data_IF_848531051832
#
_entry.id   IF_848531051832
#
_cell.length_a   1.000
_cell.length_b   1.000
_cell.length_c   1.000
_cell.angle_alpha   90.00
_cell.angle_beta   90.00
_cell.angle_gamma   90.00
#
_symmetry.space_group_name_H-M   'P 1'
#
loop_
_entity.id
_entity.type
_entity.pdbx_description
1 polymer ?
#
# COMPACT_ATOMS: atom_id res chain seq x y z
N UNK A 1 10.89 18.53 -0.10
CA UNK A 1 12.00 17.23 -0.94
C UNK A 1 13.33 17.83 -1.71
N UNK A 2 13.12 19.45 -2.35
CA UNK A 2 13.96 19.71 -2.86
C UNK A 2 15.58 20.13 -2.09
N UNK A 3 15.05 20.31 -0.73
CA UNK A 3 16.10 20.65 0.11
C UNK A 3 16.95 19.15 0.85
N UNK A 4 16.00 18.25 0.72
CA UNK A 4 16.91 17.05 0.83
C UNK A 4 18.07 16.41 0.14
N UNK A 5 18.01 17.45 -1.11
CA UNK A 5 19.92 17.31 -1.96
C UNK A 5 19.60 15.52 -2.99
N UNK A 6 18.25 15.75 -3.12
CA UNK A 6 18.24 14.54 -3.84
C UNK A 6 18.69 14.26 -5.60
N UNK A 7 19.55 13.05 -5.31
CA UNK A 7 19.88 12.88 -6.93
C UNK A 7 19.24 11.71 -7.50
N UNK A 8 18.54 12.12 -8.14
CA UNK A 8 17.65 11.15 -9.16
C UNK A 8 18.38 9.72 -9.85
N UNK A 9 18.43 8.66 -9.62
CA UNK A 9 18.83 8.40 -10.87
C UNK A 9 17.59 8.12 -12.35
N UNK A 10 18.21 8.42 -13.08
CA UNK A 10 17.80 8.71 -14.52
C UNK A 10 18.50 7.79 -15.78
N UNK A 11 17.70 7.19 -16.51
CA UNK A 11 18.51 6.36 -17.69
C UNK A 11 18.56 7.48 -19.05
N UNK A 12 20.10 7.64 -19.15
CA UNK A 12 19.76 8.47 -20.40
C UNK A 12 19.43 7.64 -21.99
N UNK A 13 19.57 8.62 -22.77
CA UNK A 13 19.40 7.75 -24.49
C UNK A 13 19.77 7.11 -24.98
N UNK A 14 20.86 6.44 -24.24
CA UNK A 14 22.15 5.49 -24.42
C UNK A 14 21.69 4.45 -23.29
N UNK A 15 20.52 4.32 -22.56
CA UNK A 15 20.25 3.42 -21.43
C UNK A 15 21.09 3.32 -20.02
N UNK A 16 22.28 4.30 -20.08
CA UNK A 16 23.21 3.90 -18.54
C UNK A 16 22.76 4.58 -17.25
N UNK A 17 22.96 4.38 -16.55
CA UNK A 17 21.83 5.00 -15.32
C UNK A 17 22.99 5.99 -14.82
N UNK A 18 22.75 7.24 -14.67
CA UNK A 18 23.47 8.50 -14.02
C UNK A 18 22.58 9.17 -12.82
N UNK A 19 23.24 9.74 -12.09
CA UNK A 19 22.43 10.67 -10.94
C UNK A 19 22.20 11.92 -11.25
N UNK A 20 21.46 12.59 -11.30
CA UNK A 20 20.63 13.92 -11.51
C UNK A 20 20.29 14.51 -10.49
N UNK A 21 21.05 15.49 -10.06
CA UNK A 21 20.69 16.48 -8.60
C UNK A 21 19.52 17.04 -9.19
N UNK A 22 18.23 17.31 -8.18
CA UNK A 22 17.61 18.07 -8.55
C UNK A 22 17.76 19.46 -8.44
N UNK A 23 17.39 20.25 -9.18
CA UNK A 23 17.06 21.79 -8.84
C UNK A 23 15.98 22.83 -8.91
N UNK A 24 14.87 22.39 -8.75
CA UNK A 24 13.24 22.95 -9.17
C UNK A 24 12.84 22.47 -8.38
N UNK A 25 11.24 22.71 -7.64
CA UNK A 25 10.51 22.23 -7.21
C UNK A 25 9.59 21.65 -8.53
N UNK A 26 9.23 21.51 -9.54
CA UNK A 26 8.60 20.91 -10.79
C UNK A 26 9.44 19.91 -11.07
N UNK A 27 10.58 19.46 -10.16
CA UNK A 27 11.26 17.98 -10.34
C UNK A 27 11.30 17.23 -9.12
N UNK A 28 10.26 17.57 -8.48
CA UNK A 28 9.73 16.39 -6.97
C UNK A 28 8.40 15.99 -7.67
N UNK A 29 7.59 15.26 -6.61
CA UNK A 29 6.64 14.87 -6.49
C UNK A 29 5.62 15.88 -6.14
N UNK A 30 4.96 15.74 -7.36
CA UNK A 30 3.39 17.06 -7.13
C UNK A 30 2.06 16.16 -6.55
N UNK A 31 2.01 15.14 -7.14
CA UNK A 31 1.02 14.60 -7.02
C UNK A 31 0.94 13.41 -6.13
N UNK A 32 0.04 12.90 -5.59
CA UNK A 32 -0.47 11.32 -4.75
C UNK A 32 -2.09 11.21 -4.40
N UNK A 33 -2.21 10.01 -4.17
CA UNK A 33 -3.50 9.43 -3.93
C UNK A 33 -3.15 9.65 -2.87
N UNK A 34 -4.15 10.46 -1.39
CA UNK A 34 -3.88 10.37 -0.29
C UNK A 34 -5.73 9.67 0.61
N UNK A 35 -5.46 9.36 1.20
CA UNK A 35 -6.79 8.98 2.28
C UNK A 35 -7.28 9.79 2.74
N UNK A 36 -8.72 9.95 1.96
CA UNK A 36 -9.58 11.16 3.23
C UNK A 36 -9.93 10.82 4.67
N UNK A 37 -9.92 12.00 5.30
CA UNK A 37 -10.33 11.78 6.81
C UNK A 37 -11.40 10.83 6.76
N UNK A 38 -10.51 10.24 8.40
CA UNK A 38 -12.48 9.23 8.70
C UNK A 38 -11.69 8.79 9.97
N UNK A 39 -12.60 8.43 10.66
CA UNK A 39 -12.73 8.40 12.12
C UNK A 39 -13.11 6.62 12.76
N UNK A 40 -12.52 5.95 12.95
CA UNK A 40 -12.62 4.80 13.23
C UNK A 40 -13.28 4.44 14.19
N UNK A 41 -13.88 5.98 15.31
CA UNK A 41 -14.58 5.43 16.48
C UNK A 41 -15.50 5.51 16.04
N UNK A 42 -15.79 6.83 15.73
CA UNK A 42 -17.43 7.04 15.02
C UNK A 42 -17.80 6.29 14.01
N UNK A 43 -16.89 5.75 12.95
CA UNK A 43 -17.71 4.75 12.23
C UNK A 43 -17.74 3.34 12.04
N UNK A 44 -16.80 2.59 13.14
CA UNK A 44 -17.42 1.38 13.88
C UNK A 44 -16.92 0.96 15.19
N UNK A 45 -17.15 2.11 16.18
CA UNK A 45 -17.31 2.00 17.50
C UNK A 45 -16.06 1.80 18.33
N UNK A 46 -14.96 1.65 17.72
CA UNK A 46 -13.66 0.77 18.55
C UNK A 46 -13.18 2.42 19.53
N UNK A 47 -13.04 1.74 20.79
CA UNK A 47 -13.17 2.15 21.68
C UNK A 47 -12.00 3.58 21.77
N UNK A 48 -12.67 5.41 22.38
CA UNK A 48 -11.66 6.21 22.25
C UNK A 48 -10.12 6.23 22.60
N UNK A 49 -9.97 5.81 23.93
CA UNK A 49 -8.93 4.92 24.79
C UNK A 49 -7.32 4.33 23.96
N UNK A 50 -8.33 3.35 23.22
CA UNK A 50 -7.06 2.64 22.40
C UNK A 50 -6.45 3.49 20.54
N UNK A 51 -7.33 4.28 20.15
CA UNK A 51 -6.75 5.18 19.60
C UNK A 51 -5.71 5.68 18.82
N UNK A 52 -5.36 6.43 20.45
CA UNK A 52 -3.28 6.92 20.18
C UNK A 52 -2.71 5.97 20.24
N UNK A 53 -3.42 4.90 20.36
CA UNK A 53 -2.25 3.95 20.54
C UNK A 53 -1.72 3.18 19.03
N UNK A 54 -2.64 3.65 18.34
CA UNK A 54 -2.73 2.82 17.05
C UNK A 54 -1.72 4.10 16.04
N UNK A 55 -0.74 2.88 14.97
CA UNK A 55 -0.74 3.56 14.52
C UNK A 55 -1.58 4.16 12.90
N UNK A 56 -1.40 5.56 12.04
CA UNK A 56 -2.87 5.52 11.27
C UNK A 56 -2.95 4.40 10.13
N UNK A 57 -2.16 3.31 9.87
CA UNK A 57 -1.69 2.48 9.03
C UNK A 57 -2.58 1.46 10.08
N UNK A 58 -2.41 1.24 10.97
CA UNK A 58 -3.32 -0.07 11.92
C UNK A 58 -4.47 0.72 12.00
N UNK A 59 -4.71 1.58 12.56
CA UNK A 59 -6.67 2.49 11.93
C UNK A 59 -7.12 2.13 10.68
N UNK A 60 -6.11 2.30 9.70
CA UNK A 60 -6.84 1.84 8.38
C UNK A 60 -6.94 0.60 8.37
N UNK A 61 -5.93 -0.21 8.34
CA UNK A 61 -6.11 -1.91 8.19
C UNK A 61 -7.24 -2.41 9.28
N UNK A 62 -7.13 -2.08 10.62
CA UNK A 62 -8.88 -2.18 11.38
C UNK A 62 -9.84 -1.85 10.81
N UNK A 63 -10.34 -0.73 10.42
CA UNK A 63 -11.48 0.06 9.60
C UNK A 63 -11.42 -1.14 8.32
N UNK A 64 -10.88 -1.50 7.62
CA UNK A 64 -10.97 -2.21 6.33
C UNK A 64 -11.62 -3.81 7.00
N UNK A 65 -10.81 -4.24 7.65
CA UNK A 65 -11.08 -5.64 8.45
C UNK A 65 -12.41 -5.45 9.06
N UNK A 66 -13.06 -4.28 9.58
CA UNK A 66 -14.38 -4.37 10.32
C UNK A 66 -15.42 -3.69 9.03
N UNK A 67 -14.89 -3.38 8.02
CA UNK A 67 -15.92 -3.31 7.07
C UNK A 67 -15.87 -4.82 5.78
N UNK A 68 -14.89 -5.69 5.94
CA UNK A 68 -14.80 -6.61 5.29
C UNK A 68 -15.95 -7.76 5.90
N UNK A 69 -15.71 -7.56 7.06
CA UNK A 69 -17.00 -8.51 8.29
C UNK A 69 -18.02 -7.81 7.89
N UNK A 70 -18.42 -7.04 8.02
CA UNK A 70 -19.78 -5.97 7.93
C UNK A 70 -20.19 -6.63 6.56
N UNK A 71 -19.67 -6.67 5.44
CA UNK A 71 -19.92 -6.91 3.71
C UNK A 71 -20.12 -8.26 3.94
N UNK A 72 -19.44 -9.01 4.60
CA UNK A 72 -19.43 -10.70 4.76
C UNK A 72 -20.84 -11.14 5.33
N UNK A 73 -21.35 -9.83 6.02
CA UNK A 73 -22.39 -10.23 6.86
C UNK A 73 -22.04 -11.17 8.42
N UNK A 74 -20.97 -10.46 9.20
CA UNK A 74 -20.40 -11.26 9.95
C UNK A 74 -20.93 -10.72 11.39
N UNK A 75 -21.82 -10.48 12.00
CA UNK A 75 -22.07 -9.52 12.61
C UNK A 75 -20.91 -10.20 14.37
N UNK A 76 -20.42 -8.18 14.63
CA UNK A 76 -20.02 -8.54 16.01
C UNK A 76 -21.08 -8.43 17.36
N UNK A 77 -21.01 -9.78 18.35
CA UNK A 77 -22.08 -9.62 19.70
C UNK A 77 -21.41 -8.73 20.50
N UNK A 78 -22.55 -8.35 21.77
CA UNK A 78 -21.75 -7.60 22.72
C UNK A 78 -21.83 -8.75 23.49
N UNK A 79 -20.37 -9.08 24.05
CA UNK A 79 -20.40 -9.84 25.82
C UNK A 79 -20.71 -8.97 26.67
N UNK A 80 -21.09 -9.53 27.96
CA UNK A 80 -21.62 -9.14 28.84
C UNK A 80 -20.46 -7.84 29.75
N UNK A 81 -19.09 -7.84 29.13
CA UNK A 81 -18.27 -6.44 29.36
C UNK A 81 -18.44 -5.68 28.25
N UNK A 82 -19.53 -5.09 27.54
CA UNK A 82 -20.07 -4.30 26.39
C UNK A 82 -19.23 -4.23 25.22
N UNK A 83 -18.32 -5.34 25.05
CA UNK A 83 -17.49 -5.62 24.22
C UNK A 83 -18.01 -6.18 22.60
N UNK A 84 -17.66 -5.59 21.14
CA UNK A 84 -18.29 -6.24 20.33
C UNK A 84 -17.36 -7.62 19.86
N UNK A 85 -17.15 -8.38 19.52
CA UNK A 85 -16.29 -9.64 19.22
C UNK A 85 -17.46 -10.54 18.32
N UNK A 86 -16.93 -11.32 18.06
CA UNK A 86 -17.00 -12.56 16.60
C UNK A 86 -18.25 -13.69 17.56
N UNK A 87 -19.41 -13.90 17.46
CA UNK A 87 -19.85 -14.90 17.40
C UNK A 87 -18.91 -16.38 18.17
N UNK A 88 -19.19 -16.85 19.25
CA UNK A 88 -18.31 -17.87 20.34
C UNK A 88 -17.65 -18.44 18.97
N UNK A 89 -18.45 -19.50 18.64
CA UNK A 89 -18.39 -20.38 17.64
C UNK A 89 -17.26 -20.39 16.59
N UNK A 90 -17.28 -18.81 16.09
CA UNK A 90 -16.24 -17.87 15.08
C UNK A 90 -15.14 -18.07 15.55
N UNK A 91 -14.86 -17.61 16.47
CA UNK A 91 -13.72 -17.12 17.02
C UNK A 91 -12.43 -18.37 16.93
N UNK A 92 -12.49 -19.16 17.62
CA UNK A 92 -11.54 -20.23 17.06
C UNK A 92 -10.91 -20.73 15.88
N UNK A 93 -11.80 -20.36 15.09
CA UNK A 93 -11.31 -20.82 13.57
C UNK A 93 -11.17 -19.39 13.05
N UNK A 94 -11.50 -18.04 13.39
CA UNK A 94 -10.80 -17.18 12.65
C UNK A 94 -9.38 -16.46 12.62
N UNK A 95 -8.70 -16.82 11.52
CA UNK A 95 -7.03 -16.31 12.07
C UNK A 95 -7.57 -14.96 10.90
N UNK A 96 -6.10 -13.85 11.26
CA UNK A 96 -5.79 -12.70 10.92
C UNK A 96 -4.56 -12.72 10.32
N UNK A 97 -4.21 -12.14 8.65
CA UNK A 97 -3.26 -11.44 8.31
C UNK A 97 -3.67 -10.10 8.20
N UNK A 98 -2.32 -9.66 8.75
CA UNK A 98 -2.25 -8.00 8.13
C UNK A 98 -0.60 -7.96 6.91
N UNK A 99 -1.21 -7.15 5.84
CA UNK A 99 -0.41 -6.88 5.22
C UNK A 99 0.15 -5.79 4.65
N UNK A 100 1.00 -4.93 4.75
CA UNK A 100 1.88 -3.71 4.69
C UNK A 100 3.27 -3.86 4.09
N UNK A 101 3.72 -2.77 3.31
CA UNK A 101 4.79 -2.30 3.07
C UNK A 101 6.08 -1.50 4.10
N UNK A 102 5.15 -0.42 4.34
CA UNK A 102 5.71 0.30 5.08
C UNK A 102 4.99 0.19 6.68
N UNK A 103 4.99 -0.40 7.57
CA UNK A 103 3.79 -0.30 8.65
C UNK A 103 4.54 0.94 9.48
N UNK A 104 3.89 1.57 10.53
CA UNK A 104 4.33 1.96 11.49
C UNK A 104 5.55 3.04 11.11
N UNK A 105 6.05 3.81 10.47
CA UNK A 105 6.99 4.43 9.85
C UNK A 105 6.58 5.92 10.27
N UNK A 106 5.04 6.33 9.87
CA UNK A 106 4.51 7.28 10.68
C UNK A 106 4.41 7.50 11.99
N UNK A 107 3.95 7.28 12.90
CA UNK A 107 4.07 7.41 14.10
C UNK A 107 5.87 7.40 14.77
N UNK A 108 6.33 6.63 14.26
CA UNK A 108 7.69 6.58 13.88
C UNK A 108 8.71 8.23 14.02
N UNK A 109 8.46 8.58 12.72
CA UNK A 109 8.96 9.56 11.85
C UNK A 109 8.27 10.93 12.84
N UNK A 110 6.93 10.98 13.56
CA UNK A 110 6.00 11.80 14.01
C UNK A 110 7.07 12.63 15.50
N UNK A 111 7.41 10.97 16.36
CA UNK A 111 7.93 10.95 17.56
C UNK A 111 9.44 11.10 17.31
N UNK A 112 10.13 11.30 16.54
CA UNK A 112 11.56 11.68 15.98
C UNK A 112 11.50 13.17 15.63
N UNK A 113 10.35 13.55 15.05
CA UNK A 113 10.57 14.69 14.31
C UNK A 113 10.29 15.45 16.10
N UNK A 114 9.32 15.24 16.53
CA UNK A 114 9.30 15.91 17.87
C UNK A 114 10.52 16.15 18.85
N UNK A 115 10.90 15.05 19.01
CA UNK A 115 12.20 15.09 19.64
C UNK A 115 13.23 15.94 19.42
N UNK A 116 13.22 15.77 17.66
CA UNK A 116 14.63 16.90 17.23
C UNK A 116 14.24 18.30 17.25
N UNK A 117 13.11 18.52 17.07
CA UNK A 117 12.57 20.04 17.21
C UNK A 117 12.64 20.48 18.70
N UNK A 118 12.40 19.49 19.83
CA UNK A 118 13.19 20.06 20.65
C UNK A 118 14.06 20.26 20.71
N UNK A 119 14.90 19.91 20.31
CA UNK A 119 16.85 19.29 21.06
C UNK A 119 17.08 20.94 20.48
N UNK A 120 16.85 21.14 18.75
CA UNK A 120 16.97 22.05 17.65
C UNK A 120 16.56 23.41 18.14
N UNK A 121 15.64 23.85 18.96
CA UNK A 121 14.63 24.47 19.54
C UNK A 121 15.43 25.11 21.01
N UNK A 122 16.04 24.03 21.69
CA UNK A 122 17.00 24.04 22.67
C UNK A 122 17.52 24.69 22.57
N UNK A 123 18.74 24.03 21.67
CA UNK A 123 20.21 24.45 20.97
C UNK A 123 19.91 25.66 20.64
N UNK A 124 19.49 26.24 19.45
CA UNK A 124 19.47 27.81 18.90
C UNK A 124 19.00 28.48 20.00
N UNK A 125 18.07 28.29 21.15
CA UNK A 125 17.88 29.22 22.16
C UNK A 125 18.96 29.38 23.08
N UNK A 126 19.96 28.16 23.39
CA UNK A 126 21.63 28.48 24.22
C UNK A 126 22.18 29.31 22.99
N UNK A 127 22.17 28.91 22.14
CA UNK A 127 22.96 29.41 21.05
C UNK A 127 22.83 30.93 20.74
N UNK A 128 22.01 31.34 20.95
CA UNK A 128 20.95 32.83 20.74
C UNK A 128 21.46 33.50 22.21
N UNK A 129 21.23 32.59 23.28
CA UNK A 129 21.53 33.45 24.44
C UNK A 129 23.19 33.63 24.60
N UNK A 130 24.04 32.80 24.13
CA UNK A 130 25.80 32.32 24.53
C UNK A 130 25.68 33.85 23.27
N UNK A 131 25.18 33.94 21.96
CA UNK A 131 25.47 35.19 21.60
C UNK A 131 25.27 36.40 22.15
N UNK A 132 24.06 36.60 22.49
CA UNK A 132 23.99 38.28 22.96
C UNK A 132 24.64 38.26 24.58
N UNK A 133 24.86 37.22 25.37
CA UNK A 133 25.59 37.22 26.40
C UNK A 133 27.14 38.13 25.55
N UNK A 134 27.56 37.39 24.93
CA UNK A 134 29.51 37.90 24.20
C UNK A 134 29.18 38.64 23.74
N UNK A 135 27.93 39.08 22.79
CA UNK A 135 27.49 40.68 22.21
C UNK A 135 27.56 41.92 23.48
N UNK A 136 26.78 41.80 24.16
CA UNK A 136 26.76 42.31 25.71
C UNK A 136 27.76 42.51 26.58
N UNK A 137 28.77 41.45 26.79
CA UNK A 137 30.06 42.12 27.10
C UNK A 137 31.12 42.88 26.29
N UNK A 138 30.90 42.92 25.51
CA UNK A 138 32.42 43.20 24.39
C UNK A 138 31.64 45.06 24.50
N UNK A 139 29.98 45.07 24.35
CA UNK A 139 29.76 46.33 24.03
C UNK A 139 29.38 47.34 25.58
N UNK A 140 29.20 46.03 26.52
CA UNK A 140 29.16 46.84 28.43
C UNK A 140 30.12 48.25 28.14
N UNK A 141 31.28 47.67 28.21
CA UNK A 141 32.51 49.30 28.47
C UNK A 141 32.06 50.48 27.55
N UNK A 142 31.68 50.37 26.81
CA UNK A 142 31.59 51.23 25.38
C UNK A 142 29.92 51.78 25.40
N UNK A 143 28.77 51.13 25.69
CA UNK A 143 27.72 51.81 25.32
C UNK A 143 26.68 51.06 26.71
N UNK A 144 26.96 51.54 27.87
CA UNK A 144 25.91 50.71 28.95
C UNK A 144 24.29 50.32 28.51
N UNK A 145 24.11 51.89 28.04
CA UNK A 145 22.60 51.67 27.73
C UNK A 145 21.98 50.50 26.75
N UNK A 146 22.99 50.22 25.49
CA UNK A 146 22.51 49.18 24.90
C UNK A 146 22.52 48.06 25.39
N UNK A 147 23.93 47.46 26.26
CA UNK A 147 24.21 46.23 27.15
C UNK A 147 22.63 46.14 27.99
N UNK A 148 22.04 47.30 28.33
CA UNK A 148 20.89 46.70 29.61
C UNK A 148 19.83 46.57 28.92
N UNK A 149 19.56 46.74 27.47
CA UNK A 149 18.63 46.15 26.52
C UNK A 149 18.82 44.80 25.94
N UNK A 150 19.89 44.57 25.44
CA UNK A 150 20.49 43.12 25.34
C UNK A 150 20.36 42.44 26.34
N UNK A 151 20.50 43.04 27.57
CA UNK A 151 19.93 41.86 29.07
C UNK A 151 18.67 41.84 29.32
N UNK A 152 18.10 43.22 29.09
CA UNK A 152 16.16 42.88 29.12
C UNK A 152 16.15 42.20 28.08
N UNK A 153 16.43 41.72 26.79
CA UNK A 153 16.27 40.96 25.80
C UNK A 153 16.19 39.40 25.80
N UNK A 154 17.19 39.33 26.74
CA UNK A 154 18.53 38.11 27.24
C UNK A 154 16.99 37.55 28.52
N UNK A 155 16.64 38.61 29.19
CA UNK A 155 15.81 37.93 30.81
C UNK A 155 14.33 37.47 29.93
N UNK A 156 13.97 38.52 28.78
CA UNK A 156 12.94 37.83 28.18
C UNK A 156 12.53 36.63 27.25
N UNK A 157 13.89 36.17 26.71
CA UNK A 157 14.32 35.22 26.18
C UNK A 157 14.04 33.81 26.99
N UNK A 158 14.64 34.35 27.65
CA UNK A 158 14.93 33.24 29.17
C UNK A 158 13.52 32.84 30.25
N UNK A 159 12.71 34.13 29.98
CA UNK A 159 11.48 33.84 30.19
C UNK A 159 10.27 33.43 29.47
N UNK A 160 10.56 33.89 27.99
CA UNK A 160 9.40 33.41 26.92
C UNK A 160 9.62 31.70 27.27
N UNK A 161 9.00 31.46 28.25
CA UNK A 161 8.76 29.93 27.98
C UNK A 161 7.87 29.50 27.07
N UNK A 162 8.69 29.73 25.19
CA UNK A 162 7.85 28.97 24.45
C UNK A 162 7.77 27.35 24.78
N UNK A 163 6.76 26.88 24.82
CA UNK A 163 6.47 25.39 24.87
C UNK A 163 7.31 24.50 24.80
N UNK A 164 8.90 24.67 25.24
CA UNK A 164 9.77 23.41 25.58
C UNK A 164 9.73 22.20 25.80
N UNK A 165 8.58 22.03 25.99
CA UNK A 165 8.13 20.40 27.36
C UNK A 165 7.82 19.58 25.92
N UNK A 166 9.01 18.78 25.63
CA UNK A 166 8.48 17.57 25.04
C UNK A 166 8.91 16.20 26.53
N UNK A 167 7.67 15.90 26.02
CA UNK A 167 7.34 14.29 26.70
C UNK A 167 7.49 12.93 25.99
N UNK A 168 8.23 12.43 26.20
CA UNK A 168 8.22 10.76 24.99
C UNK A 168 6.84 9.85 25.02
N UNK A 169 6.33 10.20 24.09
CA UNK A 169 5.22 9.17 24.05
C UNK A 169 5.33 7.88 24.41
N UNK A 170 4.84 7.60 25.94
CA UNK A 170 4.69 6.21 26.21
C UNK A 170 3.94 5.33 25.56
N UNK A 171 3.05 5.65 24.22
CA UNK A 171 2.16 4.90 23.85
C UNK A 171 3.20 4.43 22.37
N UNK A 172 4.37 5.09 22.06
CA UNK A 172 5.35 4.62 20.81
C UNK A 172 5.73 3.07 21.03
N UNK A 173 6.09 2.69 21.59
CA UNK A 173 6.40 1.14 21.33
C UNK A 173 4.92 0.22 20.99
N UNK A 174 3.86 0.59 21.27
CA UNK A 174 2.62 -0.25 20.43
C UNK A 174 1.92 0.42 19.39
N UNK A 175 2.83 1.78 19.23
CA UNK A 175 2.48 2.39 17.49
C UNK A 175 3.57 1.88 16.41
N UNK A 176 4.82 1.44 16.93
CA UNK A 176 5.70 1.04 16.47
C UNK A 176 6.33 -0.79 16.29
N UNK A 177 4.87 -1.38 17.01
CA UNK A 177 5.24 -2.79 16.97
C UNK A 177 4.42 -2.93 16.04
N UNK A 178 4.66 -3.55 15.05
CA UNK A 178 3.65 -4.28 13.73
C UNK A 178 2.77 -5.25 14.63
N UNK A 179 1.11 -4.45 14.70
CA UNK A 179 0.53 -5.34 15.44
C UNK A 179 -1.14 -5.54 14.91
N UNK A 180 -1.15 -4.69 13.83
CA UNK A 180 -2.54 -4.01 13.34
C UNK A 180 -3.30 -5.55 13.23
N UNK A 181 -2.84 -6.98 12.89
CA UNK A 181 -3.18 -8.15 12.89
C UNK A 181 -4.04 -8.37 14.45
N UNK A 182 -3.32 -8.37 15.09
CA UNK A 182 -3.41 -8.76 16.44
C UNK A 182 -4.25 -7.66 17.36
N UNK A 183 -4.10 -6.55 17.15
CA UNK A 183 -4.98 -5.86 17.52
C UNK A 183 -7.03 -5.86 16.56
N UNK A 184 -6.58 -5.99 15.70
CA UNK A 184 -8.33 -6.90 15.27
C UNK A 184 -8.59 -7.99 15.63
N UNK A 185 -7.50 -8.39 15.89
CA UNK A 185 -7.71 -9.99 16.46
C UNK A 185 -8.43 -9.69 17.67
N UNK A 186 -8.10 -9.12 18.31
CA UNK A 186 -8.00 -8.39 20.19
C UNK A 186 -9.81 -7.75 19.69
N UNK A 187 -10.24 -7.03 19.24
CA UNK A 187 -10.90 -6.36 18.56
C UNK A 187 -12.23 -7.29 18.63
N UNK A 188 -12.21 -7.92 17.55
CA UNK A 188 -12.54 -8.98 17.30
C UNK A 188 -12.83 -10.03 17.97
N UNK A 189 -11.74 -10.26 18.80
CA UNK A 189 -12.05 -11.68 20.01
C UNK A 189 -11.62 -12.87 18.83
N UNK A 190 -10.91 -12.88 17.66
CA UNK A 190 -10.33 -14.04 16.89
C UNK A 190 -9.44 -14.21 17.43
N UNK A 191 -9.18 -16.23 17.82
CA UNK A 191 -8.67 -16.49 18.75
C UNK A 191 -7.61 -17.72 17.53
N UNK A 192 -7.95 -17.78 16.15
CA UNK A 192 -7.18 -18.90 15.15
C UNK A 192 -5.97 -18.08 14.75
N UNK A 193 -4.73 -18.74 14.06
CA UNK A 193 -3.09 -18.43 13.04
C UNK A 193 -3.48 -16.84 12.74
N UNK A 194 -2.47 -16.09 13.67
CA UNK A 194 -2.13 -14.33 12.91
C UNK A 194 -1.01 -14.22 13.30
N UNK A 195 -1.03 -13.54 12.18
CA UNK A 195 0.56 -12.40 11.74
C UNK A 195 0.86 -11.91 10.86
N UNK A 196 1.35 -10.76 10.57
CA UNK A 196 1.36 -9.67 9.37
C UNK A 196 2.85 -10.43 8.39
N UNK A 197 2.62 -9.70 7.47
CA UNK A 197 3.50 -10.24 5.95
C UNK A 197 4.00 -8.75 5.36
N UNK A 198 5.03 -8.64 4.85
CA UNK A 198 5.71 -7.77 4.01
C UNK A 198 6.03 -8.70 2.55
N UNK A 199 5.20 -8.19 1.52
CA UNK A 199 5.81 -8.80 -0.16
C UNK A 199 6.12 -7.63 -0.51
N UNK A 200 6.06 -6.38 -0.44
CA UNK A 200 6.63 -5.10 -0.71
C UNK A 200 5.01 -4.93 -1.59
N UNK A 201 5.03 -4.66 -2.66
CA UNK A 201 3.32 -4.08 -3.11
C UNK A 201 2.73 -5.17 -3.65
N UNK A 202 3.14 -6.14 -3.10
CA UNK A 202 2.39 -7.53 -3.52
C UNK A 202 2.06 -8.10 -1.78
N UNK A 203 2.09 -7.72 -1.04
CA UNK A 203 1.44 -8.04 0.55
C UNK A 203 0.35 -8.36 0.89
N UNK A 204 -0.71 -7.97 -0.12
CA UNK A 204 -2.37 -7.97 0.04
C UNK A 204 -2.63 -9.79 -0.45
N UNK A 205 -1.86 -9.75 -1.58
CA UNK A 205 -2.52 -11.04 -2.37
C UNK A 205 -1.31 -12.30 -2.09
N UNK A 206 -0.27 -11.67 -0.76
CA UNK A 206 0.63 -12.64 -0.41
C UNK A 206 -0.01 -12.95 0.91
N UNK A 207 -1.07 -11.99 1.50
CA UNK A 207 -1.85 -12.65 2.67
C UNK A 207 -2.95 -13.25 1.94
N UNK A 208 -3.38 -13.34 0.94
CA UNK A 208 -5.02 -13.92 0.51
C UNK A 208 -4.36 -15.53 0.15
N UNK A 209 -2.97 -15.59 -0.75
CA UNK A 209 -2.19 -16.36 -0.75
C UNK A 209 -1.81 -17.50 0.67
N UNK A 210 -1.68 -17.07 1.73
CA UNK A 210 -1.69 -17.27 2.67
C UNK A 210 -2.39 -18.14 3.57
N UNK A 211 -3.78 -17.48 3.38
CA UNK A 211 -5.00 -17.46 3.92
C UNK A 211 -5.61 -18.97 3.29
N UNK A 212 -5.71 -19.08 1.97
CA UNK A 212 -5.59 -20.21 0.99
C UNK A 212 -5.06 -21.37 1.79
N UNK A 213 -3.63 -21.35 2.33
CA UNK A 213 -2.84 -21.96 2.68
C UNK A 213 -3.34 -22.66 3.77
N UNK A 214 -3.14 -22.08 4.79
CA UNK A 214 -4.17 -22.11 6.36
C UNK A 214 -5.49 -22.48 6.54
N UNK A 215 -6.46 -22.36 5.49
CA UNK A 215 -8.05 -22.70 5.01
C UNK A 215 -7.86 -24.37 4.12
N UNK A 216 -7.03 -24.64 3.88
CA UNK A 216 -6.55 -25.69 3.21
C UNK A 216 -6.21 -26.83 4.21
N UNK A 217 -4.98 -26.20 4.56
CA UNK A 217 -4.40 -27.57 5.84
C UNK A 217 -5.15 -27.48 7.02
N UNK A 218 -6.35 -26.60 7.65
CA UNK A 218 -7.14 -27.00 8.38
C UNK A 218 -6.80 -26.21 10.01
N UNK A 219 -5.60 -24.89 9.09
CA UNK A 219 -5.25 -23.85 10.78
C UNK A 219 -6.59 -23.04 10.75
N UNK A 220 -7.05 -22.81 9.95
CA UNK A 220 -8.35 -21.54 10.22
C UNK A 220 -9.54 -22.14 9.07
N UNK A 221 -10.73 -22.11 9.66
CA UNK A 221 -11.56 -22.34 8.67
C UNK A 221 -12.04 -20.99 8.06
N UNK A 222 -11.50 -19.66 8.71
CA UNK A 222 -11.86 -18.50 7.49
C UNK A 222 -10.68 -17.28 8.17
N UNK A 223 -10.46 -16.70 7.39
CA UNK A 223 -9.17 -15.57 7.47
C UNK A 223 -9.80 -14.29 7.32
N UNK A 224 -9.27 -13.24 7.94
CA UNK A 224 -9.46 -12.25 7.89
C UNK A 224 -8.09 -11.41 7.02
N UNK A 225 -7.88 -11.15 5.75
CA UNK A 225 -6.82 -10.19 5.01
C UNK A 225 -7.13 -8.99 5.43
N UNK A 226 -6.11 -7.80 5.57
CA UNK A 226 -6.52 -6.36 5.92
C UNK A 226 -5.19 -6.31 5.33
N UNK A 227 -4.85 -5.47 4.23
CA UNK A 227 -4.13 -4.48 3.63
C UNK A 227 -4.23 -2.96 3.80
N UNK A 228 -3.02 -2.48 4.16
CA UNK A 228 -2.71 -1.02 4.57
C UNK A 228 -1.35 -0.42 4.51
N UNK A 229 -1.47 0.69 3.82
CA UNK A 229 -0.57 1.48 3.41
C UNK A 229 -0.56 2.74 3.65
N UNK A 230 0.00 4.07 4.37
CA UNK A 230 -0.27 5.15 4.68
C UNK A 230 1.39 6.30 3.57
N UNK A 231 1.36 5.77 2.81
CA UNK A 231 2.94 6.73 1.78
C UNK A 231 2.80 7.92 1.95
N UNK A 232 1.41 8.67 1.77
CA UNK A 232 1.35 10.19 1.38
C UNK A 232 0.85 10.66 2.06
N UNK A 233 1.08 10.39 3.45
CA UNK A 233 0.99 11.36 4.68
C UNK A 233 1.97 12.30 4.53
N UNK A 234 1.92 13.31 5.41
CA UNK A 234 2.61 14.36 5.50
C UNK A 234 4.07 14.48 5.61
N UNK A 235 4.78 12.84 6.76
CA UNK A 235 5.08 12.53 7.55
C UNK A 235 6.36 11.71 6.21
N UNK A 236 5.59 10.78 5.87
CA UNK A 236 5.76 9.36 5.01
C UNK A 236 5.95 9.87 3.60
N UNK A 237 5.36 11.08 2.99
CA UNK A 237 5.88 11.36 1.69
C UNK A 237 7.52 11.86 1.52
N UNK A 238 7.38 12.77 2.74
CA UNK A 238 9.08 13.30 2.79
C UNK A 238 9.94 12.59 2.73
N UNK A 239 9.94 11.21 3.37
CA UNK A 239 11.33 10.07 2.89
C UNK A 239 10.93 9.29 2.25
N UNK A 240 9.40 8.45 2.10
CA UNK A 240 9.34 7.43 1.15
C UNK A 240 9.35 7.80 0.16
N UNK A 241 8.36 9.07 -0.13
CA UNK A 241 8.26 9.42 -1.35
C UNK A 241 9.64 10.18 -1.84
N UNK A 242 9.88 10.79 -1.37
CA UNK A 242 11.47 10.79 -1.73
C UNK A 242 12.69 10.15 -2.29
N UNK A 243 12.27 9.02 -2.05
CA UNK A 243 13.50 7.38 -1.70
C UNK A 243 12.54 6.97 -3.11
N UNK A 244 11.33 7.23 -3.21
CA UNK A 244 10.53 6.23 -4.90
C UNK A 244 11.40 7.17 -6.41
N UNK A 245 11.51 8.97 -5.40
CA UNK A 245 11.90 9.93 -6.52
C UNK A 245 12.84 9.79 -6.97
N UNK A 246 14.05 9.32 -5.74
CA UNK A 246 15.38 9.42 -6.34
C UNK A 246 15.85 8.27 -6.89
N UNK A 247 15.17 6.81 -6.59
CA UNK A 247 15.22 5.64 -7.68
C UNK A 247 14.65 5.72 -9.28
N UNK A 248 14.46 7.38 -9.72
CA UNK A 248 13.79 7.34 -10.75
C UNK A 248 11.87 7.13 -11.05
N UNK A 249 11.73 6.12 -9.74
CA UNK A 249 10.56 5.50 -9.75
C UNK A 249 9.28 5.94 -10.13
N UNK A 250 8.97 7.51 -8.89
CA UNK A 250 8.36 7.86 -9.45
C UNK A 250 7.65 9.14 -10.48
N UNK A 251 6.60 9.30 -10.68
CA UNK A 251 5.97 10.68 -11.57
C UNK A 251 6.46 12.06 -10.52
N UNK A 252 6.84 13.03 -11.61
CA UNK A 252 6.41 14.50 -11.15
C UNK A 252 5.93 15.77 -12.15
N UNK A 253 4.63 14.47 -12.34
CA UNK A 253 3.92 15.63 -13.22
C UNK A 253 2.64 16.09 -12.31
N UNK A 254 2.65 17.22 -12.78
CA UNK A 254 1.34 18.25 -11.75
C UNK A 254 -0.14 18.34 -12.00
N UNK A 255 -0.62 17.11 -12.39
CA UNK A 255 -1.83 16.73 -12.94
C UNK A 255 -2.06 15.69 -13.07
N UNK A 256 -3.20 14.26 -12.55
CA UNK A 256 -3.45 13.03 -13.14
C UNK A 256 -3.32 12.95 -14.35
N UNK A 257 -3.74 13.86 -15.03
CA UNK A 257 -4.28 13.17 -16.83
C UNK A 257 -2.77 13.13 -17.40
N UNK A 258 -1.35 13.86 -17.06
CA UNK A 258 -0.44 13.81 -17.37
C UNK A 258 0.49 12.35 -16.48
N UNK A 259 0.16 12.04 -15.29
CA UNK A 259 1.11 10.99 -14.24
C UNK A 259 0.79 9.71 -14.67
N UNK A 260 -1.00 9.73 -13.81
CA UNK A 260 -1.69 8.15 -14.07
C UNK A 260 -2.15 7.79 -15.54
N UNK A 261 -0.90 7.06 -16.22
CA UNK A 261 -1.30 6.95 -17.21
C UNK A 261 -0.78 5.77 -17.97
N UNK A 262 -1.07 4.27 -17.35
CA UNK A 262 -1.32 2.84 -17.32
C UNK A 262 -1.18 2.79 -18.67
N UNK A 263 -0.15 1.70 -19.22
CA UNK A 263 0.00 1.74 -20.65
C UNK A 263 0.57 2.35 -21.87
N UNK A 264 0.36 3.63 -21.34
CA UNK A 264 1.01 4.79 -22.28
C UNK A 264 2.26 4.91 -22.67
N UNK A 265 2.65 4.87 -23.99
CA UNK A 265 3.96 5.63 -24.29
C UNK A 265 4.44 6.37 -23.51
N UNK A 266 3.80 7.98 -23.19
CA UNK A 266 4.10 8.64 -21.90
C UNK A 266 4.27 8.75 -20.44
N UNK A 267 4.17 7.74 -20.39
CA UNK A 267 4.12 7.16 -18.79
C UNK A 267 5.49 7.16 -18.69
N UNK A 268 5.80 8.01 -17.13
CA UNK A 268 6.51 8.71 -16.83
C UNK A 268 6.85 8.36 -15.03
N UNK A 269 6.51 7.13 -14.48
CA UNK A 269 6.64 6.78 -13.33
C UNK A 269 5.24 6.64 -12.52
N UNK A 270 5.28 6.17 -11.16
CA UNK A 270 4.18 5.60 -10.49
C UNK A 270 4.18 6.98 -9.86
N UNK A 271 2.78 7.13 -9.28
CA UNK A 271 2.04 7.80 -8.74
C UNK A 271 1.58 7.30 -7.30
N UNK A 272 2.05 7.90 -6.19
CA UNK A 272 2.17 7.54 -5.11
C UNK A 272 0.66 7.01 -4.61
N UNK A 273 0.28 5.97 -3.99
CA UNK A 273 -0.71 6.08 -3.38
C UNK A 273 -1.05 5.67 -1.99
N UNK A 274 -2.19 5.86 -1.40
CA UNK A 274 -2.81 5.09 0.05
C UNK A 274 -3.82 4.66 0.19
N UNK A 275 -3.99 3.68 1.06
CA UNK A 275 -5.09 3.01 1.23
C UNK A 275 -5.65 2.04 1.97
N UNK A 276 -6.32 1.16 2.12
CA UNK A 276 -6.47 -0.30 2.76
C UNK A 276 -7.70 -1.03 2.08
N UNK A 277 -7.59 -2.19 2.14
CA UNK A 277 -8.16 -3.43 1.45
C UNK A 277 -8.53 -4.48 2.70
N UNK A 278 -9.90 -4.80 2.99
CA UNK A 278 -10.34 -5.99 3.52
C UNK A 278 -10.81 -7.23 3.10
N UNK A 279 -10.64 -8.44 2.93
CA UNK A 279 -11.25 -9.49 2.49
C UNK A 279 -11.18 -10.75 3.41
N UNK A 280 -12.42 -10.88 3.77
CA UNK A 280 -12.93 -12.40 4.31
C UNK A 280 -12.80 -13.61 3.54
N UNK A 281 -11.64 -14.29 3.56
CA UNK A 281 -11.67 -15.86 3.03
C UNK A 281 -12.35 -16.76 3.79
N UNK A 282 -12.95 -17.69 3.48
CA UNK A 282 -13.29 -18.84 3.89
C UNK A 282 -13.37 -20.37 3.58
N UNK A 283 -13.41 -21.38 4.00
CA UNK A 283 -13.46 -22.55 3.64
C UNK A 283 -15.02 -22.57 2.71
N UNK A 284 -15.53 -23.41 2.05
CA UNK A 284 -17.01 -23.48 1.36
C UNK A 284 -17.43 -24.55 2.22
N UNK A 285 -17.32 -25.09 3.09
CA UNK A 285 -17.78 -25.56 4.15
C UNK A 285 -18.68 -24.56 5.60
N UNK A 286 -17.63 -23.64 5.80
CA UNK A 286 -18.03 -22.37 6.59
C UNK A 286 -18.28 -21.23 5.93
N UNK A 287 -18.66 -21.20 4.85
CA UNK A 287 -19.06 -20.40 3.71
C UNK A 287 -20.61 -20.96 4.10
N UNK A 288 -20.91 -22.08 3.83
CA UNK A 288 -22.32 -22.95 3.87
C UNK A 288 -22.86 -22.97 4.91
N UNK A 289 -22.17 -23.15 5.67
CA UNK A 289 -22.60 -23.68 7.33
C UNK A 289 -23.45 -22.38 7.50
N UNK A 290 -23.02 -21.10 7.50
CA UNK A 290 -23.59 -19.80 8.12
C UNK A 290 -24.54 -19.25 6.62
N UNK A 291 -24.60 -19.56 5.66
CA UNK A 291 -25.20 -18.91 4.44
C UNK A 291 -24.85 -18.19 3.93
N UNK A 292 -23.66 -17.90 3.60
CA UNK A 292 -22.80 -16.95 3.24
C UNK A 292 -22.93 -16.99 2.07
N UNK A 293 -23.16 -14.98 1.71
CA UNK A 293 -22.96 -14.74 0.02
C UNK A 293 -21.36 -15.10 -0.24
N UNK A 294 -21.52 -16.53 -1.07
CA UNK A 294 -19.47 -16.13 -1.49
C UNK A 294 -19.53 -15.37 -2.80
N UNK A 295 -18.77 -14.37 -2.83
CA UNK A 295 -18.45 -13.40 -3.75
C UNK A 295 -18.09 -14.24 -4.80
N UNK A 296 -16.61 -14.92 -5.31
CA UNK A 296 -15.81 -15.83 -6.03
C UNK A 296 -15.48 -16.80 -5.43
N UNK A 297 -14.38 -17.40 -6.03
CA UNK A 297 -13.94 -18.71 -5.42
C UNK A 297 -12.59 -18.30 -5.85
N UNK A 298 -11.65 -18.93 -4.81
CA UNK A 298 -9.56 -18.79 -5.27
C UNK A 298 -9.68 -20.14 -5.64
N UNK A 299 -9.41 -19.95 -7.55
CA UNK A 299 -9.32 -21.23 -8.03
C UNK A 299 -7.54 -21.86 -7.66
N UNK A 300 -6.67 -20.87 -7.61
CA UNK A 300 -5.54 -21.23 -7.16
C UNK A 300 -4.36 -19.71 -6.66
N UNK A 301 -3.80 -20.24 -6.33
CA UNK A 301 -2.53 -19.02 -5.74
C UNK A 301 -1.43 -19.27 -5.97
N UNK A 302 -0.05 -17.96 -6.57
CA UNK A 302 1.06 -19.18 -6.55
C UNK A 302 2.29 -17.61 -6.28
N UNK A 303 3.09 -17.87 -5.15
CA UNK A 303 3.63 -17.43 -3.98
C UNK A 303 5.41 -17.75 -5.11
N UNK A 304 5.71 -16.87 -5.32
CA UNK A 304 6.85 -16.59 -6.07
C UNK A 304 8.08 -15.66 -6.06
N UNK A 305 9.51 -16.07 -5.37
CA UNK A 305 10.44 -14.97 -5.63
C UNK A 305 11.51 -15.16 -6.35
N UNK A 306 12.10 -14.22 -8.00
CA UNK A 306 12.52 -14.35 -8.72
C UNK A 306 14.27 -14.79 -8.27
N UNK A 307 14.56 -14.37 -7.42
CA UNK A 307 15.94 -13.76 -6.88
C UNK A 307 16.63 -13.30 -7.74
N UNK A 308 16.34 -12.64 -8.43
CA UNK A 308 16.72 -11.43 -9.83
C UNK A 308 17.48 -10.15 -9.74
N UNK A 309 16.49 -9.37 -9.06
CA UNK A 309 17.04 -7.95 -8.66
C UNK A 309 16.05 -7.12 -7.76
N UNK A 310 16.78 -6.52 -6.91
CA UNK A 310 15.87 -5.44 -6.17
C UNK A 310 14.90 -4.54 -6.25
N UNK A 311 14.73 -4.13 -7.51
CA UNK A 311 13.46 -3.67 -7.99
C UNK A 311 13.08 -4.23 -9.81
N UNK A 312 13.64 -4.88 -10.27
CA UNK A 312 13.11 -5.60 -11.32
C UNK A 312 12.84 -7.13 -11.05
N UNK A 313 12.14 -7.42 -12.27
CA UNK A 313 11.55 -8.61 -12.65
C UNK A 313 12.00 -9.62 -13.45
N UNK A 314 12.40 -10.70 -13.25
CA UNK A 314 12.63 -11.38 -14.28
C UNK A 314 11.25 -12.35 -14.88
N UNK A 315 11.19 -11.74 -16.36
CA UNK A 315 10.07 -11.81 -17.39
C UNK A 315 10.39 -13.64 -17.61
N UNK A 316 11.20 -14.19 -17.51
CA UNK A 316 11.41 -15.39 -18.19
C UNK A 316 10.81 -16.54 -17.08
N UNK A 317 11.49 -15.96 -15.49
CA UNK A 317 11.28 -17.00 -14.64
C UNK A 317 9.43 -16.61 -14.18
N UNK A 318 8.59 -15.64 -14.08
CA UNK A 318 7.45 -14.97 -14.09
C UNK A 318 6.76 -15.70 -15.30
N UNK A 319 7.04 -15.52 -16.31
CA UNK A 319 5.92 -16.40 -17.27
C UNK A 319 6.15 -18.09 -17.39
N UNK A 320 7.03 -18.88 -16.65
CA UNK A 320 7.37 -19.59 -16.10
C UNK A 320 6.22 -20.27 -14.88
N UNK A 321 6.16 -19.21 -13.96
CA UNK A 321 5.56 -19.44 -12.72
C UNK A 321 3.95 -18.88 -13.14
N UNK A 322 3.57 -18.30 -14.18
CA UNK A 322 1.96 -18.46 -15.12
C UNK A 322 1.52 -19.61 -15.64
N UNK A 323 2.69 -19.91 -16.16
CA UNK A 323 2.20 -21.66 -16.89
C UNK A 323 2.10 -22.47 -15.53
N UNK A 324 2.95 -22.46 -14.49
CA UNK A 324 2.55 -23.27 -13.33
C UNK A 324 1.27 -23.02 -12.77
N UNK A 325 0.88 -21.70 -12.92
CA UNK A 325 -0.52 -21.50 -12.05
C UNK A 325 -1.59 -21.84 -12.92
N UNK A 326 -1.39 -21.71 -14.30
CA UNK A 326 -2.38 -22.08 -15.05
C UNK A 326 -2.42 -23.56 -15.43
N UNK A 327 -1.76 -24.51 -15.00
CA UNK A 327 -1.94 -25.88 -15.46
C UNK A 327 -2.19 -26.18 -14.27
N UNK A 328 -2.11 -25.72 -12.98
CA UNK A 328 -2.91 -26.12 -11.45
C UNK A 328 -4.42 -26.41 -11.93
N UNK A 329 -4.92 -24.86 -12.08
CA UNK A 329 -6.00 -24.42 -12.42
C UNK A 329 -6.63 -25.35 -13.66
N UNK A 330 -6.03 -25.79 -14.56
CA UNK A 330 -6.83 -27.05 -15.46
C UNK A 330 -6.57 -28.26 -15.19
N UNK A 331 -5.57 -28.39 -14.05
CA UNK A 331 -5.45 -29.83 -13.25
C UNK A 331 -6.54 -30.54 -12.18
N UNK A 332 -6.76 -29.03 -11.51
CA UNK A 332 -7.83 -29.08 -10.14
C UNK A 332 -9.18 -28.74 -10.86
N UNK A 333 -9.25 -27.94 -11.86
CA UNK A 333 -10.74 -27.72 -12.04
C UNK A 333 -11.44 -27.77 -13.39
N UNK A 334 -10.27 -28.16 -14.34
CA UNK A 334 -10.91 -28.88 -15.79
C UNK A 334 -10.78 -27.46 -16.81
N UNK A 335 -10.68 -26.08 -16.12
CA UNK A 335 -10.37 -25.22 -16.95
C UNK A 335 -8.98 -25.03 -17.49
N UNK A 336 -9.07 -25.02 -18.73
CA UNK A 336 -8.48 -24.81 -19.96
C UNK A 336 -8.14 -23.12 -20.56
N UNK A 337 -6.66 -23.39 -20.61
CA UNK A 337 -5.72 -21.92 -21.06
C UNK A 337 -6.94 -21.00 -21.96
N UNK A 338 -7.66 -21.84 -22.73
CA UNK A 338 -8.44 -20.69 -23.72
C UNK A 338 -9.69 -20.27 -23.39
N UNK A 339 -10.34 -21.29 -22.53
CA UNK A 339 -11.71 -20.64 -22.05
C UNK A 339 -11.15 -20.10 -20.89
N UNK A 340 -10.38 -19.96 -19.55
CA UNK A 340 -10.05 -19.02 -18.74
C UNK A 340 -9.79 -17.91 -19.71
N UNK A 341 -8.95 -17.49 -20.78
CA UNK A 341 -8.87 -15.95 -21.39
C UNK A 341 -9.89 -15.64 -22.06
N UNK A 342 -11.06 -16.67 -23.16
CA UNK A 342 -12.04 -16.04 -23.45
C UNK A 342 -13.01 -15.47 -22.16
N UNK A 343 -13.02 -16.20 -21.13
CA UNK A 343 -14.01 -15.78 -20.11
C UNK A 343 -13.24 -14.47 -19.03
N UNK A 344 -11.97 -14.36 -19.13
CA UNK A 344 -10.67 -13.89 -18.14
C UNK A 344 -10.90 -12.36 -18.16
N UNK A 345 -11.18 -11.75 -16.96
CA UNK A 345 -10.04 -10.45 -16.76
C UNK A 345 -8.74 -10.72 -16.23
N UNK A 346 -7.88 -9.75 -16.88
CA UNK A 346 -6.79 -9.84 -16.34
C UNK A 346 -6.32 -8.26 -15.04
N UNK A 347 -6.15 -8.24 -13.87
CA UNK A 347 -5.91 -7.49 -13.34
C UNK A 347 -4.62 -7.13 -12.94
N UNK A 348 -3.65 -6.25 -13.93
CA UNK A 348 -2.86 -5.36 -13.80
C UNK A 348 -2.10 -5.20 -12.70
N UNK A 349 -0.72 -5.81 -12.75
CA UNK A 349 -0.13 -4.89 -11.40
C UNK A 349 0.53 -3.34 -12.14
N UNK A 350 0.37 -2.86 -13.13
CA UNK A 350 1.13 -1.98 -13.71
C UNK A 350 1.20 -0.51 -12.89
N UNK A 351 2.39 0.24 -12.84
CA UNK A 351 2.39 1.09 -11.78
C UNK A 351 3.00 2.47 -12.85
N UNK A 352 2.85 2.45 -13.45
CA UNK A 352 2.85 3.52 -14.67
C UNK A 352 5.01 3.53 -14.87
N UNK A 353 5.49 2.57 -14.21
CA UNK A 353 7.11 2.61 -14.60
C UNK A 353 7.44 2.31 -16.26
N UNK A 354 8.77 2.68 -16.39
CA UNK A 354 9.17 2.96 -17.07
C UNK A 354 9.02 2.23 -18.58
N UNK A 355 8.79 2.15 -20.11
CA UNK A 355 8.27 1.74 -21.15
C UNK A 355 9.26 0.00 -21.45
N UNK A 356 10.54 0.50 -21.11
CA UNK A 356 11.74 -0.97 -21.13
C UNK A 356 11.60 -1.59 -19.89
N UNK A 357 11.15 -2.83 -19.52
CA UNK A 357 11.66 -3.76 -18.67
C UNK A 357 10.52 -2.73 -17.50
N UNK A 358 9.77 -2.44 -17.02
CA UNK A 358 8.85 -1.89 -16.46
C UNK A 358 7.65 -2.78 -16.46
N UNK A 359 6.81 -2.90 -15.33
CA UNK A 359 5.81 -3.85 -14.75
C UNK A 359 5.06 -4.11 -15.88
N UNK A 360 4.67 -3.24 -17.12
CA UNK A 360 3.88 -3.13 -18.07
C UNK A 360 4.40 -4.52 -19.04
N UNK A 361 5.75 -4.11 -18.92
CA UNK A 361 6.31 -4.72 -20.21
C UNK A 361 6.42 -6.14 -20.23
N UNK A 362 6.82 -6.98 -18.72
CA UNK A 362 6.67 -7.95 -18.38
C UNK A 362 5.78 -8.46 -18.26
N UNK A 363 4.52 -7.82 -17.87
CA UNK A 363 3.09 -8.41 -18.21
C UNK A 363 2.56 -8.86 -19.14
N UNK A 364 2.64 -7.76 -20.18
CA UNK A 364 2.65 -8.01 -21.59
C UNK A 364 3.39 -9.27 -22.46
N UNK A 365 4.22 -9.06 -22.12
CA UNK A 365 4.91 -10.46 -22.44
C UNK A 365 4.88 -11.81 -21.70
N UNK A 366 4.69 -12.10 -20.51
CA UNK A 366 4.19 -13.24 -19.92
C UNK A 366 2.90 -13.17 -19.81
N UNK A 367 1.66 -12.29 -20.09
CA UNK A 367 0.25 -12.46 -20.79
C UNK A 367 0.73 -13.13 -22.41
N UNK A 368 1.59 -12.47 -23.21
CA UNK A 368 1.77 -13.60 -24.69
C UNK A 368 2.09 -14.88 -24.47
N UNK A 369 3.33 -14.86 -24.11
CA UNK A 369 3.94 -16.59 -23.99
C UNK A 369 3.06 -17.34 -23.14
N UNK A 370 2.67 -16.82 -21.87
CA UNK A 370 1.82 -17.50 -21.34
C UNK A 370 0.52 -18.57 -21.27
N UNK A 371 -0.42 -17.30 -22.48
CA UNK A 371 -1.33 -17.95 -23.14
C UNK A 371 -1.31 -18.27 -24.50
N UNK A 372 -0.43 -17.65 -24.91
CA UNK A 372 -0.71 -17.67 -27.02
C UNK A 372 -0.74 -16.27 -27.29
N UNK A 373 -0.06 -15.68 -28.41
CA UNK A 373 -0.61 -14.22 -28.82
C UNK A 373 -1.91 -14.12 -28.81
N UNK A 374 -2.23 -14.80 -29.70
CA UNK A 374 -4.31 -15.08 -30.19
C UNK A 374 -5.01 -14.90 -28.69
N UNK A 375 -4.95 -16.21 -27.95
CA UNK A 375 -5.49 -16.01 -26.91
C UNK A 375 -5.46 -15.17 -25.46
N UNK A 376 -4.32 -14.50 -25.39
CA UNK A 376 -3.92 -13.67 -25.04
C UNK A 376 -5.05 -11.99 -24.85
N UNK A 377 -5.12 -11.99 -26.22
CA UNK A 377 -6.01 -10.91 -26.57
C UNK A 377 -7.39 -11.32 -26.59
N UNK A 378 -7.93 -12.16 -26.42
CA UNK A 378 -9.24 -12.61 -25.47
C UNK A 378 -9.57 -12.20 -24.21
N UNK A 379 -7.98 -11.90 -23.49
CA UNK A 379 -8.63 -11.57 -21.84
C UNK A 379 -8.91 -9.85 -22.02
N UNK A 380 -9.51 -9.70 -21.28
CA UNK A 380 -9.87 -8.44 -20.80
C UNK A 380 -9.15 -7.76 -19.85
N UNK A 381 -7.96 -6.79 -19.89
CA UNK A 381 -7.45 -6.34 -19.43
C UNK A 381 -7.58 -4.83 -18.96
N UNK A 382 -7.74 -4.90 -17.26
CA UNK A 382 -8.11 -3.56 -16.53
C UNK A 382 -7.15 -3.66 -15.63
N UNK A 383 -7.03 -1.94 -15.28
CA UNK A 383 -5.92 -1.40 -13.61
C UNK A 383 -7.00 -0.72 -13.25
N UNK A 384 -6.38 -0.47 -12.14
CA UNK A 384 -7.40 0.95 -11.07
C UNK A 384 -6.05 1.70 -10.36
N UNK A 385 -5.02 1.51 -10.90
CA UNK A 385 -3.64 2.42 -10.28
C UNK A 385 -4.20 3.89 -10.53
N UNK A 386 -4.60 4.18 -12.12
CA UNK A 386 -4.93 5.39 -12.43
C UNK A 386 -5.98 6.18 -11.65
N UNK A 387 -6.49 5.79 -10.76
CA UNK A 387 -8.03 6.37 -10.21
C UNK A 387 -7.29 6.15 -8.45
N UNK A 388 -6.32 5.75 -8.07
CA UNK A 388 -5.90 5.04 -6.63
C UNK A 388 -4.55 5.36 -6.44
N UNK A 389 -3.95 5.94 -7.35
CA UNK A 389 -2.79 5.82 -7.61
C UNK A 389 -1.94 4.30 -6.89
N UNK A 390 -0.39 4.26 -6.54
CA UNK A 390 -0.46 2.76 -6.27
C UNK A 390 -0.09 3.05 -4.69
N UNK A 391 -1.02 2.27 -4.06
CA UNK A 391 -1.28 2.02 -2.26
C UNK A 391 -0.21 1.19 -2.24
N UNK A 392 0.71 1.17 -2.76
CA UNK A 392 1.87 0.30 -2.16
C UNK A 392 1.61 -1.57 -1.30
N UNK A 393 1.34 -2.00 -0.61
CA UNK A 393 1.28 -3.23 -0.37
C UNK A 393 -0.45 -3.60 -0.03
N UNK A 394 -1.59 -2.60 0.09
CA UNK A 394 -2.70 -2.41 -0.09
C UNK A 394 -3.28 -3.17 -1.47
N UNK A 395 -3.31 -4.38 -1.29
CA UNK A 395 -4.07 -4.66 -2.88
C UNK A 395 -5.48 -4.22 -3.21
N UNK A 396 -6.01 -3.06 -3.48
CA UNK A 396 -7.21 -3.16 -4.12
C UNK A 396 -7.47 -3.63 -5.18
N UNK A 397 -6.69 -3.75 -6.05
CA UNK A 397 -6.99 -5.01 -7.04
C UNK A 397 -7.75 -6.02 -6.60
N UNK A 398 -7.13 -6.67 -5.83
CA UNK A 398 -7.58 -8.12 -5.77
C UNK A 398 -9.05 -8.14 -5.12
N UNK A 399 -9.56 -6.64 -3.94
CA UNK A 399 -11.04 -6.87 -4.04
C UNK A 399 -11.46 -6.33 -5.34
N UNK A 400 -11.04 -5.60 -6.33
CA UNK A 400 -11.93 -4.80 -7.73
C UNK A 400 -11.86 -6.22 -8.66
N UNK A 401 -10.56 -7.58 -8.28
CA UNK A 401 -10.85 -8.67 -9.07
C UNK A 401 -12.36 -9.07 -8.75
N UNK A 402 -12.60 -9.58 -7.24
CA UNK A 402 -13.75 -10.24 -6.72
C UNK A 402 -14.87 -9.35 -7.25
N UNK A 403 -14.56 -8.57 -7.29
CA UNK A 403 -15.96 -7.55 -7.46
C UNK A 403 -16.33 -7.31 -8.79
N UNK A 404 -15.21 -7.58 -9.52
CA UNK A 404 -15.79 -7.45 -11.17
C UNK A 404 -16.30 -8.73 -11.49
N UNK A 405 -16.04 -9.59 -11.12
CA UNK A 405 -16.66 -11.51 -11.12
C UNK A 405 -17.83 -11.10 -10.62
N UNK A 406 -18.62 -10.60 -9.18
CA UNK A 406 -19.65 -11.28 -8.53
C UNK A 406 -20.57 -9.51 -9.54
N UNK A 407 -19.98 -8.62 -9.86
CA UNK A 407 -21.48 -7.25 -10.30
C UNK A 407 -21.22 -7.31 -11.98
N UNK A 408 -19.92 -8.17 -12.35
CA UNK A 408 -20.04 -8.03 -13.82
C UNK A 408 -19.59 -6.59 -14.48
N UNK A 409 -18.94 -6.12 -13.24
CA UNK A 409 -18.78 -4.56 -13.95
C UNK A 409 -16.86 -4.47 -13.64
N UNK A 410 -16.49 -4.14 -14.82
CA UNK A 410 -14.70 -4.08 -15.13
C UNK A 410 -14.56 -2.39 -14.71
N UNK A 411 -13.89 -2.34 -14.42
CA UNK A 411 -13.08 -0.28 -14.18
C UNK A 411 -12.51 -0.29 -15.19
N UNK A 412 -12.88 0.86 -15.97
CA UNK A 412 -12.21 1.59 -17.32
C UNK A 412 -10.40 1.63 -16.90
N UNK A 413 -9.60 1.27 -18.22
CA UNK A 413 -8.03 2.04 -17.89
C UNK A 413 -8.45 3.58 -18.76
N UNK A 414 -8.14 4.35 -18.36
CA UNK A 414 -8.12 6.10 -18.58
C UNK A 414 -7.55 6.23 -20.04
N UNK A 415 -8.47 6.16 -21.08
CA UNK A 415 -7.69 6.00 -22.09
C UNK A 415 -7.40 7.46 -23.36
N UNK A 416 -6.31 7.59 -23.28
CA UNK A 416 -5.29 8.54 -23.91
C UNK A 416 -4.43 8.17 -24.83
N UNK A 417 -5.12 8.57 -26.59
CA UNK A 417 -4.88 7.72 -27.25
C UNK A 417 -3.11 7.34 -28.06
N UNK A 418 -2.77 7.22 -26.71
CA UNK A 418 -1.05 7.11 -26.87
C UNK A 418 -0.66 5.51 -26.33
N UNK A 419 -1.36 4.30 -26.49
CA UNK A 419 -0.98 3.23 -25.76
C UNK A 419 0.34 3.00 -26.66
N UNK A 420 1.54 1.98 -25.48
CA UNK A 420 2.50 1.56 -26.26
C UNK A 420 2.25 0.34 -27.26
N UNK A 421 3.35 0.57 -27.87
CA UNK A 421 3.19 -0.60 -29.09
C UNK A 421 3.24 -1.90 -28.81
N UNK A 422 3.99 -2.51 -27.49
CA UNK A 422 4.29 -3.47 -26.76
C UNK A 422 2.63 -4.16 -26.80
N UNK A 423 1.64 -3.30 -26.29
CA UNK A 423 0.24 -3.90 -25.98
C UNK A 423 0.25 -4.30 -27.73
N UNK A 424 0.37 -3.89 -28.59
CA UNK A 424 -0.31 -4.62 -29.66
C UNK A 424 -1.86 -5.08 -29.69
N UNK A 425 -2.42 -6.03 -30.29
CA UNK A 425 -4.01 -6.71 -29.45
C UNK A 425 -4.38 -7.22 -28.39
N UNK A 426 -3.65 -6.61 -27.77
CA UNK A 426 -4.47 -6.72 -26.06
C UNK A 426 -5.91 -6.12 -25.69
N UNK A 427 -6.82 -6.51 -25.35
CA UNK A 427 -7.86 -6.18 -25.04
C UNK A 427 -8.03 -5.57 -23.77
N UNK A 428 -7.88 -3.85 -23.72
CA UNK A 428 -7.42 -3.11 -22.56
C UNK A 428 -9.36 -2.67 -22.68
N UNK A 429 -9.30 -3.26 -20.89
CA UNK A 429 -10.99 -2.47 -20.61
C UNK A 429 -11.33 -0.90 -20.48
N UNK A 430 -12.69 -0.49 -21.47
CA UNK A 430 -13.42 0.85 -21.35
C UNK A 430 -13.73 1.07 -20.61
N UNK A 431 -14.07 0.30 -19.42
CA UNK A 431 -15.16 0.00 -18.65
C UNK A 431 -16.44 -0.27 -18.86
N UNK A 432 -17.11 -0.90 -18.12
CA UNK A 432 -18.42 -1.09 -18.12
C UNK A 432 -18.88 -2.36 -17.49
N UNK A 433 -20.13 -3.14 -17.93
CA UNK A 433 -20.63 -4.32 -17.64
C UNK A 433 -20.20 -5.57 -19.33
N UNK A 434 -19.35 -6.85 -18.40
CA UNK A 434 -19.38 -7.75 -18.96
C UNK A 434 -19.03 -9.00 -18.13
N UNK A 435 -19.77 -9.79 -18.63
CA UNK A 435 -20.14 -11.22 -18.12
C UNK A 435 -18.68 -12.11 -18.68
N UNK A 436 -17.74 -12.19 -17.53
CA UNK A 436 -16.78 -12.94 -17.29
C UNK A 436 -16.91 -13.92 -16.29
N UNK A 437 -16.16 -15.52 -16.36
CA UNK A 437 -16.28 -16.37 -15.35
C UNK A 437 -14.76 -16.28 -14.78
N UNK A 438 -13.91 -15.50 -15.19
CA UNK A 438 -12.81 -15.77 -14.33
C UNK A 438 -11.61 -14.71 -14.25
N UNK A 439 -10.99 -14.50 -13.02
CA UNK A 439 -9.88 -13.20 -13.12
C UNK A 439 -8.35 -13.76 -12.51
N UNK A 440 -7.19 -13.22 -13.50
CA UNK A 440 -6.29 -13.55 -12.94
C UNK A 440 -5.60 -12.14 -12.54
N UNK A 441 -5.30 -12.67 -11.22
CA UNK A 441 -4.15 -11.50 -10.69
C UNK A 441 -2.86 -11.36 -10.87
N UNK A 442 -1.70 -10.89 -11.42
CA UNK A 442 -0.32 -10.84 -10.94
C UNK A 442 0.12 -9.65 -10.40
N UNK A 443 0.32 -9.81 -9.11
CA UNK A 443 1.39 -8.84 -8.08
C UNK A 443 2.50 -9.01 -8.21
N UNK A 444 3.41 -7.50 -8.31
CA UNK A 444 4.91 -7.87 -8.06
C UNK A 444 5.38 -6.84 -7.37
N UNK A 445 6.15 -7.18 -6.33
CA UNK A 445 7.13 -6.09 -5.30
C UNK A 445 8.68 -5.85 -5.56
N UNK A 446 9.17 -4.80 -4.82
CA UNK A 446 10.29 -5.12 -4.50
C UNK A 446 10.72 -6.33 -3.89
N UNK A 447 12.34 -6.70 -4.21
CA UNK A 447 12.90 -8.27 -3.80
C UNK A 447 12.50 -9.02 -4.54
N UNK A 448 11.85 -8.71 -6.01
CA UNK A 448 11.65 -9.89 -6.90
C UNK A 448 10.33 -10.91 -6.46
N UNK A 449 9.95 -10.50 -5.21
CA UNK A 449 8.46 -10.85 -4.70
C UNK A 449 7.10 -10.58 -5.32
N UNK A 450 7.19 -12.07 -6.14
CA UNK A 450 5.55 -12.42 -6.73
C UNK A 450 4.44 -12.89 -6.46
N UNK A 451 3.26 -12.33 -6.71
CA UNK A 451 2.25 -13.29 -6.15
C UNK A 451 1.39 -13.24 -7.51
N UNK A 452 0.87 -14.83 -7.93
CA UNK A 452 -0.14 -14.40 -8.73
C UNK A 452 -1.15 -15.15 -8.33
N UNK A 453 -2.38 -15.06 -8.19
CA UNK A 453 -4.10 -16.14 -8.12
C UNK A 453 -4.93 -15.63 -9.09
N UNK A 454 -5.40 -16.64 -9.42
CA UNK A 454 -6.77 -17.20 -10.24
C UNK A 454 -8.22 -17.05 -9.62
N UNK A 455 -8.65 -16.51 -10.00
CA UNK A 455 -10.37 -16.45 -9.25
C UNK A 455 -11.13 -16.55 -10.20
N UNK A 456 -12.64 -17.52 -9.50
CA UNK A 456 -13.62 -18.06 -10.35
C UNK A 456 -15.02 -17.03 -10.18
N UNK A 457 -15.99 -16.92 -10.50
CA UNK A 457 -17.18 -16.76 -10.43
C UNK A 457 -18.10 -18.13 -9.61
N UNK A 458 -19.28 -17.53 -8.67
CA UNK A 458 -19.54 -18.50 -7.81
C UNK A 458 -20.31 -19.30 -9.24
#
# INVERSE_FOLDING_TARGET
MLEKNVAQVRKNENGVREKYRLSSPEEVIRIAGRIADFDLGAQHGVPEFILPALDITFKMAISAGLEALKHANICLERNAAGKLLLPEELRDSTGVIFAASFPVLDSLIEEVSKHLRYKLQKQSTREKVDMLRRISKNVESQFPGIAKVILGELESIEKSKEDLSYEFNRKLLFQILVMANSQLAELIGARGPNVDVNAACASSSMGIAIAEDWIRVGRASRVIVVGADNVTSRNMLQYVGTGFLALGAASTKGCAEEAALPFSRKRNGLVLGSGAVGLVIESESAAKEREAVILSRILATRIVNSAYHASGIDTKHVTGELHVLLDRVEDIHGIKREAFAENGIYISHETFTCVNGGCAAVEVKALREGFGDVTASKLLIANTKAFTGHPMGAGIEDAVAVMSLHTGRVPPIPRKGDLDENLGDLNISSGGSHDKSYALRFAAGFGSQCVFIAYGKV
#
